data_IF_314296417212
#
_entry.id   IF_314296417212
#
_cell.length_a   1.000
_cell.length_b   1.000
_cell.length_c   1.000
_cell.angle_alpha   90.00
_cell.angle_beta   90.00
_cell.angle_gamma   90.00
#
_symmetry.space_group_name_H-M   'P 1'
#
loop_
_entity.id
_entity.type
_entity.pdbx_description
1 polymer ?
#
# COMPACT_ATOMS: atom_id res chain seq x y z
N UNK A 1 3.85 -3.90 28.55
CA UNK A 1 3.32 -5.12 27.30
C UNK A 1 1.85 -4.38 26.92
N UNK A 2 0.98 -4.69 27.69
CA UNK A 2 -0.14 -3.68 27.25
C UNK A 2 0.07 -2.48 26.43
N UNK A 3 0.29 -1.61 26.56
CA UNK A 3 0.55 -0.21 25.72
C UNK A 3 1.37 -0.16 24.42
N UNK A 4 2.23 -1.20 24.17
CA UNK A 4 2.87 -1.05 23.17
C UNK A 4 1.48 -1.77 21.85
N UNK A 5 1.19 -2.70 21.51
CA UNK A 5 -0.04 -3.33 21.22
C UNK A 5 -1.16 -2.44 20.67
N UNK A 6 -1.47 -1.65 22.17
CA UNK A 6 -2.28 -0.71 21.86
C UNK A 6 -1.96 0.58 21.26
N UNK A 7 -0.84 0.99 21.15
CA UNK A 7 -0.17 2.15 20.31
C UNK A 7 0.17 1.74 19.16
N UNK A 8 0.12 0.52 18.53
CA UNK A 8 0.81 -0.45 17.25
C UNK A 8 -0.84 -0.14 16.67
N UNK A 9 -2.02 -0.77 17.15
CA UNK A 9 -3.38 -1.07 16.43
C UNK A 9 -3.68 0.83 16.25
N UNK A 10 -3.07 1.77 17.58
CA UNK A 10 -3.86 2.95 16.94
C UNK A 10 -2.94 3.31 15.85
N UNK A 11 -2.12 3.18 15.80
CA UNK A 11 -1.07 3.67 14.59
C UNK A 11 -1.51 3.11 13.12
N UNK A 12 -2.04 1.85 13.35
CA UNK A 12 -2.76 0.91 12.16
C UNK A 12 -3.66 1.15 12.17
N UNK A 13 -4.90 1.58 12.54
CA UNK A 13 -6.14 2.31 12.82
C UNK A 13 -5.73 3.14 11.65
N UNK A 14 -5.27 4.71 12.37
CA UNK A 14 -5.07 6.23 11.10
C UNK A 14 -4.63 5.31 9.82
N UNK A 15 -3.17 5.01 9.51
CA UNK A 15 -2.84 4.49 8.69
C UNK A 15 -3.92 3.67 7.65
N UNK A 16 -4.29 2.65 7.89
CA UNK A 16 -5.77 2.25 6.87
C UNK A 16 -6.61 3.17 7.22
N UNK A 17 -7.12 4.36 8.07
CA UNK A 17 -7.79 5.18 7.39
C UNK A 17 -7.35 6.16 6.79
N UNK A 18 -6.35 6.61 6.70
CA UNK A 18 -5.37 7.30 5.54
C UNK A 18 -5.42 6.06 4.01
N UNK A 19 -5.27 5.41 4.32
CA UNK A 19 -5.29 4.72 2.91
C UNK A 19 -6.42 4.92 2.24
N UNK A 20 -7.15 4.58 3.12
CA UNK A 20 -9.01 4.34 2.79
C UNK A 20 -9.12 5.65 1.79
N UNK A 21 -8.98 7.05 2.72
CA UNK A 21 -9.40 8.30 2.44
C UNK A 21 -9.00 8.48 0.77
N UNK A 22 -7.32 8.20 1.01
CA UNK A 22 -6.34 8.87 -0.36
C UNK A 22 -6.88 7.64 -0.98
N UNK A 23 -7.18 6.49 -1.12
CA UNK A 23 -7.71 5.25 -2.26
C UNK A 23 -8.99 5.75 -3.44
N UNK A 24 -9.91 6.26 -2.01
CA UNK A 24 -11.29 6.32 -2.09
C UNK A 24 -11.71 7.80 -2.97
N UNK A 25 -11.10 8.66 -2.32
CA UNK A 25 -11.29 9.72 -2.88
C UNK A 25 -10.53 10.91 -3.51
N UNK A 26 -9.06 10.57 -3.97
CA UNK A 26 -7.78 10.93 -4.21
C UNK A 26 -7.11 9.72 -5.96
N UNK A 27 -8.42 9.56 -6.03
CA UNK A 27 -8.63 8.18 -7.85
C UNK A 27 -8.70 9.09 -8.89
N UNK A 28 -8.55 8.73 -10.06
CA UNK A 28 -8.34 8.83 -11.41
C UNK A 28 -9.65 7.41 -11.82
N UNK A 29 -10.57 7.60 -12.25
CA UNK A 29 -11.27 6.00 -12.31
C UNK A 29 -10.45 5.91 -13.87
N UNK A 30 -10.78 4.93 -14.14
CA UNK A 30 -10.20 4.26 -15.43
C UNK A 30 -11.54 3.25 -16.13
N UNK A 31 -11.23 2.55 -17.25
CA UNK A 31 -12.27 1.95 -18.11
C UNK A 31 -12.56 0.39 -17.22
N UNK A 32 -11.65 0.17 -16.78
CA UNK A 32 -11.75 -1.29 -15.66
C UNK A 32 -11.39 -1.36 -14.07
N UNK A 33 -11.39 0.17 -13.48
CA UNK A 33 -11.18 0.63 -11.92
C UNK A 33 -10.75 2.09 -11.80
N UNK A 34 -9.71 1.81 -10.87
CA UNK A 34 -9.30 3.19 -10.74
C UNK A 34 -7.61 3.73 -10.82
N UNK A 35 -7.15 4.81 -10.97
CA UNK A 35 -5.77 4.63 -10.80
C UNK A 35 -5.57 5.69 -9.09
N UNK A 36 -4.90 5.40 -7.89
CA UNK A 36 -4.62 6.05 -6.80
C UNK A 36 -3.51 5.75 -6.43
N UNK A 37 -3.16 6.86 -5.36
CA UNK A 37 -1.60 6.74 -4.51
C UNK A 37 -1.74 6.18 -3.19
N UNK A 38 -2.55 5.60 -2.79
CA UNK A 38 -2.86 5.11 -1.55
C UNK A 38 -1.68 4.27 -1.32
N UNK A 39 -1.06 3.40 -1.95
CA UNK A 39 0.00 2.18 -1.90
C UNK A 39 0.90 3.07 -1.55
N UNK A 40 1.48 4.26 -1.55
CA UNK A 40 2.54 4.73 -0.81
C UNK A 40 2.41 5.11 0.87
N UNK A 41 0.95 5.20 1.14
CA UNK A 41 0.94 4.91 2.55
C UNK A 41 0.91 3.85 2.94
N UNK A 42 0.68 2.43 2.19
CA UNK A 42 1.38 1.38 3.10
C UNK A 42 2.62 0.73 3.08
N UNK A 43 3.27 1.39 1.46
CA UNK A 43 4.72 1.65 2.15
C UNK A 43 5.34 2.00 3.12
N UNK A 44 4.91 3.19 3.47
CA UNK A 44 5.27 4.09 4.74
C UNK A 44 4.73 3.26 6.06
N UNK A 45 3.37 2.79 6.11
CA UNK A 45 3.45 2.27 7.18
C UNK A 45 4.21 0.95 7.26
N UNK A 46 4.56 0.23 6.31
CA UNK A 46 5.32 -1.03 6.24
C UNK A 46 6.70 -0.74 6.56
N UNK A 47 7.24 0.60 6.89
CA UNK A 47 8.48 0.80 7.36
C UNK A 47 9.15 1.36 8.44
N UNK A 48 7.44 1.70 9.34
CA UNK A 48 6.94 2.12 10.64
C UNK A 48 6.70 0.88 11.56
N UNK A 49 5.33 0.40 11.26
CA UNK A 49 5.00 -0.91 11.58
C UNK A 49 5.47 -2.04 11.49
N UNK A 50 5.39 -2.97 12.33
CA UNK A 50 5.98 -4.25 12.46
C UNK A 50 4.76 -4.92 11.31
N UNK A 51 5.44 -6.25 10.68
CA UNK A 51 4.76 -6.69 9.19
C UNK A 51 3.21 -6.91 9.92
N UNK A 52 2.89 -7.93 10.51
CA UNK A 52 1.56 -8.01 10.83
C UNK A 52 0.78 -6.69 10.69
N UNK A 53 0.61 -5.80 11.55
CA UNK A 53 0.37 -4.65 11.09
C UNK A 53 0.22 -3.83 9.82
N UNK A 54 1.45 -3.47 9.19
CA UNK A 54 1.63 -2.91 7.91
C UNK A 54 0.53 -3.96 7.20
N UNK A 55 0.35 -5.48 7.13
CA UNK A 55 -0.43 -6.49 5.96
C UNK A 55 -1.96 -5.75 6.25
N UNK A 56 -2.38 -5.73 8.06
CA UNK A 56 -3.53 -5.12 8.07
C UNK A 56 -4.11 -3.70 7.66
N UNK A 57 -2.90 -2.83 7.67
CA UNK A 57 -3.25 -1.58 7.02
C UNK A 57 -3.41 -1.83 5.54
N UNK A 58 -2.52 -2.39 4.55
CA UNK A 58 -3.07 -2.32 3.39
C UNK A 58 -4.01 -3.47 3.18
N UNK A 59 -4.34 -4.36 3.87
CA UNK A 59 -5.62 -4.96 3.68
C UNK A 59 -6.69 -4.51 3.80
N UNK A 60 -6.92 -3.96 4.86
CA UNK A 60 -8.14 -2.97 5.50
C UNK A 60 -8.02 -1.77 4.58
N UNK A 61 -7.41 -1.17 4.32
CA UNK A 61 -7.71 0.39 4.05
C UNK A 61 -8.12 -0.13 1.67
N UNK A 62 -7.28 -1.01 1.43
CA UNK A 62 -7.95 -1.50 0.45
C UNK A 62 -9.31 -1.73 0.27
N UNK A 63 -9.59 -3.17 0.92
CA UNK A 63 -11.02 -3.49 1.57
C UNK A 63 -12.16 -2.52 2.21
N UNK A 64 -11.64 -1.52 2.87
CA UNK A 64 -12.79 -0.31 3.04
C UNK A 64 -13.19 0.52 1.65
N UNK A 65 -11.74 0.69 0.41
CA UNK A 65 -11.68 2.21 -0.19
C UNK A 65 -12.44 0.57 -1.65
N UNK A 66 -12.56 0.09 -2.08
CA UNK A 66 -12.84 -0.61 -3.05
C UNK A 66 -14.18 -1.28 -2.55
N UNK A 67 -14.98 -1.51 -1.09
CA UNK A 67 -16.17 -2.21 -0.82
C UNK A 67 -17.03 -0.77 -0.74
N UNK A 68 -16.53 0.90 -0.27
CA UNK A 68 -17.28 1.78 -0.05
C UNK A 68 -17.35 2.83 -1.50
N UNK A 69 -16.54 2.71 -2.65
CA UNK A 69 -16.60 2.96 -4.09
C UNK A 69 -17.79 2.23 -4.96
N UNK A 70 -17.98 1.57 -4.52
CA UNK A 70 -18.54 0.56 -5.53
C UNK A 70 -17.59 -0.05 -6.35
N UNK A 71 -16.75 -0.24 -5.68
CA UNK A 71 -15.62 -1.71 -6.78
C UNK A 71 -15.35 -2.69 -5.74
N UNK A 72 -16.37 -3.35 -5.25
CA UNK A 72 -16.54 -4.53 -3.92
C UNK A 72 -15.89 -5.76 -5.25
N UNK A 73 -16.16 -5.74 -6.14
CA UNK A 73 -15.66 -6.91 -6.97
C UNK A 73 -14.08 -7.05 -6.96
N UNK A 74 -13.48 -5.81 -6.30
CA UNK A 74 -11.84 -5.65 -6.59
C UNK A 74 -11.84 -6.21 -5.23
N UNK A 75 -12.35 -6.13 -3.92
CA UNK A 75 -12.08 -6.46 -2.71
C UNK A 75 -10.97 -7.06 -2.53
N UNK A 76 -11.21 -8.68 -3.31
CA UNK A 76 -10.51 -9.83 -2.89
C UNK A 76 -9.27 -10.11 -3.42
N UNK A 77 -9.11 -9.61 -4.35
CA UNK A 77 -7.46 -9.08 -4.88
C UNK A 77 -6.91 -8.23 -4.52
N UNK A 78 -7.46 -6.99 -4.25
CA UNK A 78 -6.66 -6.21 -3.62
C UNK A 78 -6.50 -6.27 -2.12
N UNK A 79 -6.89 -6.87 -1.25
CA UNK A 79 -6.33 -7.29 -0.16
C UNK A 79 -5.10 -8.35 -0.30
N UNK A 80 -5.44 -9.30 -1.03
CA UNK A 80 -3.98 -10.31 -0.89
C UNK A 80 -3.05 -9.17 -1.61
N UNK A 81 -3.31 -8.39 -2.79
CA UNK A 81 -2.03 -7.94 -3.27
C UNK A 81 -1.53 -6.79 -2.64
N UNK A 82 -2.24 -5.97 -1.30
CA UNK A 82 -1.97 -4.75 -0.71
C UNK A 82 -1.02 -5.47 0.66
N UNK A 83 -1.93 -6.48 1.41
CA UNK A 83 -0.94 -7.57 1.80
C UNK A 83 0.75 -7.70 1.68
N UNK A 84 0.57 -8.55 0.61
CA UNK A 84 1.56 -8.64 0.31
C UNK A 84 2.87 -7.70 -0.30
N UNK A 85 2.51 -6.67 -0.77
CA UNK A 85 3.15 -5.79 -1.25
C UNK A 85 3.62 -5.21 -0.27
N UNK A 86 2.58 -4.77 1.09
CA UNK A 86 3.27 -4.41 2.39
C UNK A 86 4.67 -5.40 2.93
N UNK A 87 4.75 -6.62 2.86
CA UNK A 87 5.86 -7.67 3.52
C UNK A 87 7.31 -7.49 2.85
N UNK A 88 7.37 -6.81 1.40
CA UNK A 88 8.61 -5.87 0.97
C UNK A 88 8.72 -5.27 1.48
N UNK A 89 8.91 -4.01 2.22
CA UNK A 89 8.59 -3.12 3.04
C UNK A 89 9.74 -3.58 4.77
N UNK A 90 10.35 -2.80 5.16
CA UNK A 90 10.78 -3.19 6.15
C UNK A 90 10.91 -2.10 6.87
N UNK A 91 10.81 -2.46 8.43
CA UNK A 91 10.66 -0.74 9.68
C UNK A 91 12.08 -1.16 10.37
N UNK A 92 12.79 -2.23 9.91
CA UNK A 92 14.40 -2.03 10.26
C UNK A 92 15.37 -1.18 10.41
N UNK A 93 15.82 -0.83 11.52
CA UNK A 93 16.51 0.57 10.76
C UNK A 93 15.80 2.19 11.39
N UNK A 94 16.82 2.79 11.16
CA UNK A 94 16.23 4.41 11.65
C UNK A 94 15.60 5.25 10.93
N UNK A 95 15.84 4.86 9.41
CA UNK A 95 15.41 5.42 8.59
C UNK A 95 14.55 4.77 7.66
N UNK A 96 13.23 5.74 6.83
CA UNK A 96 12.69 5.03 5.89
C UNK A 96 12.69 4.62 4.62
N UNK A 97 13.96 5.27 3.98
CA UNK A 97 14.48 5.26 2.46
C UNK A 97 15.69 4.38 2.85
N UNK A 98 15.51 3.36 3.55
CA UNK A 98 16.69 2.69 3.94
C UNK A 98 16.85 2.04 2.11
N UNK A 99 17.86 1.23 1.92
CA UNK A 99 18.40 1.56 0.97
C UNK A 99 17.47 -0.24 0.28
N UNK A 100 16.96 -1.00 1.53
CA UNK A 100 16.33 -2.69 0.80
C UNK A 100 14.74 -1.26 0.68
N UNK A 101 14.38 -0.74 1.10
CA UNK A 101 12.94 -0.41 1.15
C UNK A 101 12.79 0.73 -0.47
N UNK A 102 14.28 1.30 -0.57
CA UNK A 102 14.33 1.55 -2.13
C UNK A 102 13.88 0.64 -3.22
N UNK A 103 14.86 -0.14 -3.32
CA UNK A 103 14.72 -1.68 -4.03
C UNK A 103 13.30 -2.04 -3.84
N UNK A 104 13.11 -2.32 -2.85
CA UNK A 104 11.36 -2.83 -2.52
C UNK A 104 10.57 -2.03 -3.12
N UNK A 105 10.62 -1.00 -4.23
CA UNK A 105 9.78 -0.41 -4.93
C UNK A 105 9.29 -1.27 -6.45
N UNK A 106 10.60 -1.65 -6.31
CA UNK A 106 10.53 -2.64 -8.01
C UNK A 106 9.77 -3.52 -8.13
N UNK A 107 9.81 -4.48 -6.49
CA UNK A 107 9.23 -5.67 -7.31
C UNK A 107 7.34 -5.13 -6.38
N UNK A 108 6.86 -3.87 -5.80
CA UNK A 108 5.97 -3.80 -5.12
C UNK A 108 5.09 -3.63 -6.83
N UNK A 109 5.98 -2.55 -7.67
CA UNK A 109 5.31 -2.51 -8.72
C UNK A 109 4.99 -3.82 -9.30
N UNK A 110 6.03 -4.17 -10.02
CA UNK A 110 5.98 -6.15 -10.78
C UNK A 110 4.19 -6.74 -9.96
N UNK A 111 4.34 -6.58 -8.30
CA UNK A 111 3.35 -7.35 -7.48
C UNK A 111 1.92 -6.81 -8.06
N UNK A 112 1.84 -5.82 -7.96
CA UNK A 112 0.98 -4.77 -7.54
C UNK A 112 0.40 -4.80 -9.58
N UNK A 113 0.80 -5.08 -10.96
CA UNK A 113 0.90 -4.98 -12.17
C UNK A 113 0.37 -6.87 -12.19
N UNK A 114 0.89 -7.72 -11.82
CA UNK A 114 0.89 -8.96 -11.94
C UNK A 114 0.01 -9.45 -11.31
N UNK A 115 -0.50 -8.71 -9.76
CA UNK A 115 -1.31 -9.67 -9.26
C UNK A 115 -2.75 -8.90 -9.60
N UNK A 116 -3.08 -7.42 -10.06
CA UNK A 116 -3.89 -7.10 -11.07
C UNK A 116 -4.59 -7.90 -11.83
N UNK A 117 -3.58 -7.50 -12.73
CA UNK A 117 -3.56 -8.92 -14.23
C UNK A 117 -4.17 -10.37 -13.74
N UNK A 118 -3.38 -10.96 -12.76
CA UNK A 118 -3.58 -12.63 -12.10
C UNK A 118 -4.97 -12.43 -11.83
N UNK A 119 -5.60 -11.71 -11.00
CA UNK A 119 -7.03 -11.25 -10.61
C UNK A 119 -7.62 -11.02 -11.47
N UNK A 120 -7.71 -10.08 -12.65
CA UNK A 120 -8.46 -10.06 -13.95
C UNK A 120 -8.84 -11.55 -14.54
N UNK A 121 -7.57 -11.96 -15.03
CA UNK A 121 -8.09 -13.24 -15.50
C UNK A 121 -8.59 -14.47 -15.13
N UNK A 122 -8.58 -14.16 -13.43
CA UNK A 122 -9.18 -14.98 -12.60
C UNK A 122 -11.06 -14.77 -12.99
N UNK A 123 -11.24 -13.56 -12.77
CA UNK A 123 -12.70 -12.89 -13.05
C UNK A 123 -13.39 -12.99 -14.56
N UNK A 124 -12.45 -12.78 -15.70
CA UNK A 124 -13.22 -12.91 -16.80
C UNK A 124 -12.52 -13.97 -17.80
N UNK A 125 -11.55 -14.82 -17.24
CA UNK A 125 -11.47 -15.85 -18.02
C UNK A 125 -10.91 -15.66 -19.53
N UNK A 126 -10.28 -14.32 -19.57
CA UNK A 126 -9.24 -14.32 -20.81
C UNK A 126 -8.12 -13.36 -20.29
N UNK A 127 -7.05 -13.87 -20.87
CA UNK A 127 -5.62 -13.54 -21.16
C UNK A 127 -5.59 -12.03 -21.64
N UNK A 128 -6.34 -11.92 -22.39
CA UNK A 128 -5.84 -10.59 -23.81
C UNK A 128 -6.65 -9.27 -22.81
N UNK A 129 -7.37 -9.66 -22.37
CA UNK A 129 -8.17 -8.12 -21.73
C UNK A 129 -7.67 -7.83 -20.43
N UNK A 130 -7.22 -8.27 -19.73
CA UNK A 130 -6.35 -7.71 -18.43
C UNK A 130 -4.79 -7.05 -19.19
N UNK A 131 -4.69 -7.31 -19.66
CA UNK A 131 -3.14 -6.85 -20.38
C UNK A 131 -3.46 -4.82 -20.40
N UNK A 132 -4.84 -4.67 -21.16
CA UNK A 132 -5.31 -3.37 -21.02
C UNK A 132 -4.60 -2.74 -19.59
N UNK A 133 -5.02 -3.02 -18.66
CA UNK A 133 -4.69 -2.75 -17.32
C UNK A 133 -3.32 -2.85 -16.69
N UNK A 134 -2.60 -3.03 -17.44
CA UNK A 134 -1.49 -3.03 -16.94
C UNK A 134 -0.63 -1.67 -16.87
N UNK A 135 -0.61 -0.90 -18.20
CA UNK A 135 -0.44 0.55 -17.84
C UNK A 135 -0.80 1.25 -16.77
N UNK A 136 -1.81 1.17 -16.42
CA UNK A 136 -2.69 1.52 -15.55
C UNK A 136 -2.07 1.52 -14.01
N UNK A 137 -1.86 -0.32 -13.94
CA UNK A 137 -1.83 -0.18 -12.56
C UNK A 137 -0.12 -0.26 -12.10
N UNK A 138 0.89 0.34 -13.63
CA UNK A 138 1.90 0.63 -13.59
C UNK A 138 2.38 2.27 -13.05
N UNK A 139 1.81 3.07 -13.64
CA UNK A 139 1.05 4.14 -13.22
C UNK A 139 0.80 4.40 -12.09
N UNK A 140 -0.29 3.85 -11.15
CA UNK A 140 -0.42 3.97 -9.71
C UNK A 140 0.81 3.36 -9.00
N UNK A 141 1.65 2.32 -9.41
CA UNK A 141 2.67 2.10 -8.73
C UNK A 141 3.76 3.51 -8.95
N UNK A 142 4.25 3.98 -10.12
CA UNK A 142 4.79 4.83 -9.87
C UNK A 142 4.78 6.38 -9.05
N UNK A 143 3.47 6.20 -9.54
CA UNK A 143 2.95 8.12 -8.86
C UNK A 143 2.89 7.55 -7.32
N UNK A 144 2.67 6.44 -6.72
CA UNK A 144 2.20 6.00 -5.38
C UNK A 144 4.20 5.60 -4.62
N UNK A 145 4.92 5.66 -5.52
CA UNK A 145 6.15 5.31 -5.33
C UNK A 145 6.69 6.76 -5.19
N UNK A 146 6.60 7.33 -6.19
CA UNK A 146 6.59 9.34 -5.77
C UNK A 146 6.32 9.91 -4.71
N UNK A 147 4.77 9.40 -4.07
CA UNK A 147 4.08 10.14 -2.97
C UNK A 147 5.46 9.58 -1.55
N UNK A 148 5.62 8.24 -1.86
CA UNK A 148 6.52 7.79 -0.69
C UNK A 148 7.62 8.31 -0.77
N UNK A 149 8.50 8.29 -1.42
CA UNK A 149 10.09 8.92 -1.38
C UNK A 149 9.47 10.47 -1.21
N UNK A 150 8.73 11.08 -1.26
CA UNK A 150 8.61 12.37 -0.83
C UNK A 150 8.27 12.41 0.66
N UNK A 151 7.11 11.87 1.14
CA UNK A 151 6.80 11.80 2.51
C UNK A 151 8.02 11.09 3.32
N UNK A 152 8.60 9.79 2.87
CA UNK A 152 9.63 9.30 3.73
C UNK A 152 11.07 9.77 3.47
N UNK A 153 11.57 10.72 2.42
CA UNK A 153 13.08 11.71 2.68
C UNK A 153 12.33 12.87 3.72
N UNK A 154 11.21 13.21 3.70
CA UNK A 154 10.45 14.22 4.54
C UNK A 154 10.75 14.05 6.23
N UNK A 155 9.99 12.86 6.38
CA UNK A 155 9.81 12.04 7.99
C UNK A 155 11.54 11.68 8.30
N UNK A 156 12.43 10.86 6.85
CA UNK A 156 13.80 11.04 7.49
C UNK A 156 14.36 12.09 7.88
N UNK A 157 14.64 13.06 6.88
CA UNK A 157 15.37 14.39 7.67
C UNK A 157 14.66 15.00 8.98
N UNK A 158 13.41 15.00 9.55
CA UNK A 158 12.96 15.19 10.63
C UNK A 158 13.28 14.66 11.73
N UNK A 159 14.27 13.26 11.74
CA UNK A 159 14.11 12.38 12.24
C UNK A 159 13.44 11.74 12.95
N UNK A 160 11.98 11.65 12.69
CA UNK A 160 10.64 11.45 13.17
C UNK A 160 10.17 9.98 13.45
N UNK A 161 10.49 9.10 12.62
CA UNK A 161 10.77 7.75 12.62
C UNK A 161 11.46 7.02 13.77
N UNK A 162 12.40 7.83 14.61
CA UNK A 162 12.77 7.70 15.69
C UNK A 162 12.15 7.95 17.03
N UNK A 163 11.57 9.59 16.59
CA UNK A 163 10.45 9.64 18.11
C UNK A 163 9.05 8.73 17.86
N UNK A 164 8.26 7.60 16.90
CA UNK A 164 7.71 7.57 16.24
C UNK A 164 8.12 6.03 17.13
N UNK A 165 8.79 5.21 16.65
CA UNK A 165 9.51 3.93 17.18
C UNK A 165 10.12 3.58 18.44
N UNK A 166 10.82 4.98 18.90
CA UNK A 166 11.46 5.24 19.93
C UNK A 166 10.75 4.68 21.53
N UNK A 167 9.48 3.87 21.46
CA UNK A 167 8.87 3.70 22.43
C UNK A 167 8.72 1.86 22.19
N UNK A 168 8.90 1.39 21.22
CA UNK A 168 8.45 -0.27 20.86
C UNK A 168 9.86 -0.84 21.14
#
# INVERSE_FOLDING_TARGET
MKNKHTRLMCIAGVFTALVFVVTAYLHIPTNNGYIHVGDGLIYLSACILPWPYAMAVGAGGALLADCLTGFAIWAPGSVVIKAVTALLFTNKGNKIMAWRNWLALIPAAIICAGGYYLYEFLLYGNFIAPLAGIPASLTQSATSSILFVVIGLTVDKMNYKTRLTGGF
#
